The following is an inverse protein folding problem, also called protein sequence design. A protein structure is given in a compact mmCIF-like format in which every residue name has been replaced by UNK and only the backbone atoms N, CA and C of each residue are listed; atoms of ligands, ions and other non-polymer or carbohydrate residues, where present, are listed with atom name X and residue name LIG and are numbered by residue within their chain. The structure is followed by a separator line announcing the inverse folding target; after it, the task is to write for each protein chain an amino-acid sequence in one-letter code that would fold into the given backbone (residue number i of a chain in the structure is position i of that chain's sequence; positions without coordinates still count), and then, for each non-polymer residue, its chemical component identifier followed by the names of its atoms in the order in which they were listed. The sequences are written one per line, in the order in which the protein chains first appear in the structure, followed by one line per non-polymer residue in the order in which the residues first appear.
data_IF_533317163617
#
_entry.id   IF_533317163617
#
_cell.length_a   1.000
_cell.length_b   1.000
_cell.length_c   1.000
_cell.angle_alpha   90.00
_cell.angle_beta   90.00
_cell.angle_gamma   90.00
#
_symmetry.space_group_name_H-M   'P 1'
#
loop_
_entity.id
_entity.type
_entity.pdbx_description
1 polymer ?
#
# COMPACT_ATOMS: atom_id res chain seq x y z
N UNK A 1 -3.91 48.17 -5.80
CA UNK A 1 -3.38 46.55 -5.91
C UNK A 1 -3.13 46.50 -4.03
N UNK A 2 -4.19 45.64 -3.63
CA UNK A 2 -3.73 45.40 -1.71
C UNK A 2 -2.35 44.48 -1.66
N UNK A 3 -1.63 45.07 -1.08
CA UNK A 3 -0.67 44.43 -0.28
C UNK A 3 -1.33 43.14 0.84
N UNK A 4 -1.19 42.02 0.38
CA UNK A 4 -2.00 40.27 1.01
C UNK A 4 -0.75 40.73 2.35
N UNK A 5 -1.82 40.96 3.53
CA UNK A 5 -1.34 40.62 4.59
C UNK A 5 0.28 39.90 5.13
N UNK A 6 1.29 39.91 5.54
CA UNK A 6 2.51 39.44 5.85
C UNK A 6 1.95 37.48 6.23
N UNK A 7 0.47 37.57 6.98
CA UNK A 7 0.27 36.05 7.34
C UNK A 7 -0.49 35.29 5.81
N UNK A 8 -1.36 36.12 5.19
CA UNK A 8 -1.68 35.46 3.53
C UNK A 8 -0.76 35.01 3.14
N UNK A 9 0.73 35.67 2.88
CA UNK A 9 1.59 35.72 2.26
C UNK A 9 2.19 34.29 2.65
N UNK A 10 2.57 33.94 4.02
CA UNK A 10 2.66 32.37 4.73
C UNK A 10 1.81 31.77 4.79
N UNK A 11 1.18 31.75 4.32
CA UNK A 11 -0.46 30.71 4.20
C UNK A 11 -0.49 30.35 2.62
N UNK A 12 0.26 31.56 1.45
CA UNK A 12 0.24 30.46 0.17
C UNK A 12 1.30 30.31 -0.21
N UNK A 13 2.43 30.66 0.66
CA UNK A 13 3.54 29.93 0.53
C UNK A 13 3.98 28.78 1.10
N UNK A 14 3.58 28.29 2.69
CA UNK A 14 2.28 27.19 2.76
C UNK A 14 2.31 26.45 1.92
N UNK A 15 0.90 26.66 1.58
CA UNK A 15 0.47 25.47 0.30
C UNK A 15 1.04 25.45 -0.58
N UNK A 16 1.63 25.90 -1.20
CA UNK A 16 2.48 25.66 -2.54
C UNK A 16 3.81 24.76 -2.24
N UNK A 17 4.01 24.99 -0.94
CA UNK A 17 5.57 23.59 -0.34
C UNK A 17 4.17 22.28 -0.27
N UNK A 18 3.08 22.66 0.07
CA UNK A 18 2.38 21.07 0.26
C UNK A 18 1.65 20.56 -1.08
N UNK A 19 1.18 21.65 -1.85
CA UNK A 19 1.41 21.25 -2.99
C UNK A 19 2.47 20.64 -3.90
N UNK A 20 3.61 21.06 -3.59
CA UNK A 20 4.99 20.54 -4.48
C UNK A 20 5.19 19.31 -3.74
N UNK A 21 5.19 18.70 -2.31
CA UNK A 21 5.12 17.77 -1.80
C UNK A 21 4.07 16.32 -1.84
N UNK A 22 4.46 15.39 -1.72
CA UNK A 22 3.52 14.06 -1.46
C UNK A 22 3.10 13.98 -0.35
N UNK A 23 2.31 13.21 0.16
CA UNK A 23 2.23 12.37 1.22
C UNK A 23 1.23 13.31 2.56
N UNK A 24 1.31 12.89 3.31
CA UNK A 24 0.76 13.60 4.85
C UNK A 24 1.46 14.50 5.82
N UNK A 25 1.00 15.78 5.38
CA UNK A 25 2.06 16.91 6.24
C UNK A 25 1.85 17.37 7.98
N UNK A 26 2.28 16.68 8.77
CA UNK A 26 2.16 16.76 10.40
C UNK A 26 2.93 18.17 10.30
N UNK A 27 3.07 18.75 11.69
CA UNK A 27 3.41 20.37 11.99
C UNK A 27 5.23 19.93 11.95
N UNK A 28 5.38 18.92 12.18
CA UNK A 28 6.93 18.79 12.41
C UNK A 28 7.57 18.50 11.41
N UNK A 29 6.58 18.13 10.29
CA UNK A 29 7.10 18.13 8.71
C UNK A 29 7.41 19.28 8.27
N UNK A 30 6.08 20.25 8.80
CA UNK A 30 6.47 21.44 8.19
C UNK A 30 7.41 22.30 9.06
N UNK A 31 7.49 22.73 10.23
CA UNK A 31 8.38 22.85 11.10
C UNK A 31 9.64 22.24 10.40
N UNK A 32 10.34 21.60 9.95
CA UNK A 32 11.91 20.98 9.43
C UNK A 32 11.85 21.28 7.83
N UNK A 33 10.82 21.44 6.96
CA UNK A 33 10.95 22.14 5.98
C UNK A 33 11.59 23.41 6.06
N UNK A 34 10.21 24.47 6.87
CA UNK A 34 11.06 25.73 6.60
C UNK A 34 12.00 26.32 7.46
N UNK A 35 12.45 24.96 8.98
CA UNK A 35 13.82 24.71 8.75
C UNK A 35 15.45 24.75 7.94
N UNK A 36 14.68 24.42 7.17
CA UNK A 36 15.95 24.09 5.73
C UNK A 36 15.84 25.29 5.13
N UNK A 37 14.18 25.91 4.92
CA UNK A 37 14.75 27.47 3.70
C UNK A 37 14.61 28.32 4.38
N UNK A 38 15.29 28.37 5.54
CA UNK A 38 15.86 29.88 6.70
C UNK A 38 14.21 30.52 6.60
N UNK A 39 13.05 29.63 6.53
CA UNK A 39 11.58 30.60 6.89
C UNK A 39 10.87 30.44 8.93
N UNK A 40 10.45 31.21 8.72
CA UNK A 40 9.70 31.17 10.14
C UNK A 40 9.67 29.32 11.01
N UNK A 41 10.51 28.90 11.60
CA UNK A 41 10.43 27.78 12.47
C UNK A 41 9.69 27.27 13.73
N UNK A 42 8.66 28.17 14.15
CA UNK A 42 8.11 28.07 15.51
C UNK A 42 6.75 27.14 15.04
N UNK A 43 6.94 25.99 16.33
CA UNK A 43 6.27 24.70 15.90
C UNK A 43 4.56 25.24 15.92
N UNK A 44 4.13 26.55 16.64
CA UNK A 44 2.97 26.57 16.91
C UNK A 44 2.39 27.67 15.36
N UNK A 45 3.08 28.34 15.08
CA UNK A 45 2.82 29.16 13.98
C UNK A 45 2.73 27.56 12.79
N UNK A 46 3.16 26.89 12.52
CA UNK A 46 3.14 26.00 11.36
C UNK A 46 2.02 25.31 12.03
N UNK A 47 1.38 24.88 13.02
CA UNK A 47 0.28 24.13 13.71
C UNK A 47 -0.87 25.49 13.33
N UNK A 48 -0.88 26.72 13.18
CA UNK A 48 -1.94 27.61 13.03
C UNK A 48 -2.08 27.73 11.46
N UNK A 49 -1.23 27.59 10.77
CA UNK A 49 -1.09 27.87 9.08
C UNK A 49 -2.05 26.57 9.03
N UNK A 50 -1.48 25.31 9.36
CA UNK A 50 -2.17 24.05 8.84
C UNK A 50 -3.64 23.85 9.53
N UNK A 51 -3.95 24.17 10.54
CA UNK A 51 -5.30 24.50 10.75
C UNK A 51 -6.00 25.27 10.35
N UNK A 52 -5.44 26.75 9.41
CA UNK A 52 -6.28 27.46 8.80
C UNK A 52 -6.62 27.07 7.34
N UNK A 53 -5.32 26.75 6.65
CA UNK A 53 -5.38 25.76 5.57
C UNK A 53 -6.51 25.03 5.48
N UNK A 54 -6.48 23.72 6.87
CA UNK A 54 -7.40 23.01 6.63
C UNK A 54 -9.34 23.72 6.90
N UNK A 55 -9.52 24.75 7.32
CA UNK A 55 -10.69 25.43 7.72
C UNK A 55 -10.86 26.25 6.72
N UNK A 56 -10.43 26.79 5.53
CA UNK A 56 -9.96 27.05 4.33
C UNK A 56 -10.69 26.06 2.92
N UNK A 57 -10.74 24.52 3.67
CA UNK A 57 -10.76 23.70 3.04
C UNK A 57 -9.74 23.04 1.88
N UNK A 58 -8.42 23.60 2.23
CA UNK A 58 -7.37 23.45 1.01
C UNK A 58 -6.88 21.81 1.58
N UNK A 59 -7.12 21.82 2.89
CA UNK A 59 -6.51 20.42 3.68
C UNK A 59 -7.66 19.63 4.40
N UNK A 60 -7.50 17.97 4.39
CA UNK A 60 -8.21 17.13 5.07
C UNK A 60 -7.33 16.77 6.36
N UNK A 61 -7.62 17.10 7.53
CA UNK A 61 -7.16 17.17 8.95
C UNK A 61 -7.42 15.09 9.06
N UNK A 62 -6.46 14.97 9.36
CA UNK A 62 -6.38 12.79 9.92
C UNK A 62 -5.43 13.04 11.28
N UNK A 63 -6.44 12.01 11.47
CA UNK A 63 -5.32 11.33 13.08
C UNK A 63 -6.33 11.86 14.55
N UNK A 64 -5.38 11.04 15.26
CA UNK A 64 -6.30 11.53 16.74
C UNK A 64 -5.42 12.85 16.89
N UNK A 65 -6.06 13.25 18.23
CA UNK A 65 -5.56 14.48 18.38
C UNK A 65 -4.09 14.94 18.62
N UNK A 66 -3.60 14.16 19.33
CA UNK A 66 -1.87 14.04 19.35
C UNK A 66 -1.05 13.44 18.14
N UNK A 67 -1.81 13.07 16.93
CA UNK A 67 -1.10 11.99 15.99
C UNK A 67 -1.17 13.09 15.15
N UNK A 68 -2.19 14.03 15.11
CA UNK A 68 -2.63 15.20 14.33
C UNK A 68 -2.02 15.32 12.44
N UNK A 69 -2.13 14.59 11.23
CA UNK A 69 -1.78 14.50 10.50
C UNK A 69 -2.31 15.27 9.57
N UNK A 70 -1.84 16.32 8.06
CA UNK A 70 -3.03 17.00 7.00
C UNK A 70 -2.22 16.39 5.40
N UNK A 71 -3.42 16.32 4.98
CA UNK A 71 -3.23 15.67 3.66
C UNK A 71 -4.09 16.52 2.24
N UNK A 72 -3.22 17.11 1.23
CA UNK A 72 -3.51 17.82 0.80
C UNK A 72 -5.42 17.56 0.05
N UNK A 73 -6.28 18.41 0.33
CA UNK A 73 -7.23 18.05 -0.18
C UNK A 73 -7.67 18.25 -1.29
N UNK A 74 -7.31 16.93 -2.55
CA UNK A 74 -7.64 17.61 -4.21
C UNK A 74 -8.63 17.75 -4.26
N UNK A 75 -8.93 19.49 -4.38
CA UNK A 75 -10.04 20.03 -5.17
C UNK A 75 -11.08 19.07 -5.73
N UNK A 76 -11.63 18.91 -5.63
CA UNK A 76 -12.80 17.98 -5.87
C UNK A 76 -14.08 19.01 -6.59
N UNK A 77 -13.48 18.86 -8.13
CA UNK A 77 -14.91 19.19 -8.61
C UNK A 77 -16.06 17.79 -8.50
N UNK A 78 -16.73 17.93 -8.28
CA UNK A 78 -17.61 16.44 -8.58
C UNK A 78 -17.11 15.14 -8.20
N UNK A 79 -18.23 14.91 -7.40
CA UNK A 79 -17.85 13.09 -6.97
C UNK A 79 -17.83 12.36 -8.62
N UNK A 80 -16.71 11.85 -9.04
CA UNK A 80 -16.75 10.60 -9.66
C UNK A 80 -15.43 10.65 -8.80
N UNK A 81 -15.47 9.50 -7.87
CA UNK A 81 -14.94 8.15 -7.56
C UNK A 81 -14.80 7.45 -9.36
N UNK A 82 -13.89 7.81 -9.46
CA UNK A 82 -14.17 7.21 -11.29
C UNK A 82 -14.49 6.43 -11.54
N UNK A 83 -16.16 5.98 -11.59
CA UNK A 83 -16.78 4.65 -11.02
C UNK A 83 -16.03 3.77 -11.99
N UNK A 84 -15.50 2.73 -11.54
CA UNK A 84 -14.46 1.78 -12.12
C UNK A 84 -15.05 1.44 -13.18
N UNK A 85 -14.20 1.67 -14.58
CA UNK A 85 -14.98 1.47 -15.72
C UNK A 85 -15.29 0.37 -15.59
N UNK A 86 -16.92 -0.24 -15.36
CA UNK A 86 -16.97 -1.44 -15.01
C UNK A 86 -16.40 -2.65 -16.87
N UNK A 87 -15.20 -2.85 -16.34
CA UNK A 87 -15.35 -3.80 -18.02
C UNK A 87 -16.34 -4.70 -18.20
N UNK A 88 -17.16 -4.60 -19.35
CA UNK A 88 -18.32 -5.74 -19.92
C UNK A 88 -17.15 -6.76 -20.66
N UNK A 89 -17.16 -7.90 -19.72
CA UNK A 89 -16.18 -8.94 -19.64
C UNK A 89 -17.23 -9.91 -21.34
N UNK A 90 -18.50 -9.74 -21.21
CA UNK A 90 -19.18 -10.42 -22.14
C UNK A 90 -19.11 -10.04 -23.41
N UNK A 91 -19.42 -8.40 -23.53
CA UNK A 91 -18.88 -7.89 -24.65
C UNK A 91 -17.81 -8.15 -25.04
N UNK A 92 -16.84 -7.78 -24.66
CA UNK A 92 -15.12 -8.45 -24.78
C UNK A 92 -15.50 -9.45 -25.28
N UNK A 93 -15.58 -10.64 -24.52
CA UNK A 93 -15.53 -11.60 -24.91
C UNK A 93 -16.04 -11.96 -26.32
N UNK A 94 -17.61 -11.55 -26.76
CA UNK A 94 -18.43 -11.53 -27.97
C UNK A 94 -17.05 -10.86 -28.86
N UNK A 95 -16.48 -9.52 -28.63
CA UNK A 95 -15.74 -8.76 -29.90
C UNK A 95 -14.33 -10.03 -30.10
N UNK A 96 -14.07 -10.48 -29.25
CA UNK A 96 -13.00 -11.42 -29.55
C UNK A 96 -12.84 -12.59 -29.99
N UNK A 97 -14.27 -13.20 -30.07
CA UNK A 97 -14.90 -14.18 -30.61
C UNK A 97 -15.10 -13.68 -32.52
N UNK A 98 -15.59 -12.69 -32.09
CA UNK A 98 -15.84 -12.46 -33.91
C UNK A 98 -15.00 -11.76 -34.46
N UNK A 99 -13.80 -11.50 -34.01
CA UNK A 99 -12.03 -11.61 -34.32
C UNK A 99 -11.25 -12.13 -33.82
N UNK A 100 -11.11 -13.61 -34.37
CA UNK A 100 -9.79 -14.35 -33.73
C UNK A 100 -8.59 -14.03 -34.63
N UNK A 101 -7.95 -14.49 -33.32
CA UNK A 101 -6.22 -14.38 -32.98
C UNK A 101 -6.06 -12.57 -33.24
N UNK A 102 -6.70 -11.43 -33.29
CA UNK A 102 -6.64 -10.33 -33.35
C UNK A 102 -6.30 -10.13 -31.68
N UNK A 103 -5.63 -9.46 -31.02
CA UNK A 103 -5.26 -8.44 -29.72
C UNK A 103 -5.83 -7.58 -29.56
N UNK A 104 -6.89 -7.70 -28.34
CA UNK A 104 -8.00 -6.76 -28.16
C UNK A 104 -7.57 -6.12 -26.69
N UNK A 105 -7.95 -5.04 -26.61
CA UNK A 105 -8.28 -4.51 -24.92
C UNK A 105 -9.18 -5.31 -24.14
N UNK A 106 -8.80 -5.79 -23.06
CA UNK A 106 -9.89 -6.53 -21.90
C UNK A 106 -10.28 -5.23 -20.87
N UNK A 107 -9.10 -4.86 -20.37
CA UNK A 107 -8.78 -3.44 -19.79
C UNK A 107 -7.78 -3.19 -18.90
N UNK A 108 -7.66 -1.87 -18.28
CA UNK A 108 -6.64 -1.53 -17.93
C UNK A 108 -7.02 -1.66 -15.97
N UNK A 109 -6.20 -1.97 -15.53
CA UNK A 109 -6.22 -2.33 -14.01
C UNK A 109 -5.29 -1.50 -13.21
N UNK A 110 -5.85 -0.84 -12.10
CA UNK A 110 -4.80 -0.11 -11.20
C UNK A 110 -3.62 -0.75 -10.46
N UNK A 111 -3.52 -1.61 -10.35
CA UNK A 111 -2.98 -3.19 -9.72
C UNK A 111 -2.64 -4.52 -10.38
N UNK A 112 -0.92 -4.54 -10.87
CA UNK A 112 -0.80 -5.76 -11.21
C UNK A 112 -1.19 -7.37 -10.42
N UNK A 113 -1.89 -7.16 -9.40
CA UNK A 113 -2.51 -8.22 -8.57
C UNK A 113 -3.63 -8.45 -8.85
N UNK A 114 -4.22 -7.45 -9.61
CA UNK A 114 -5.95 -7.65 -9.94
C UNK A 114 -5.75 -8.14 -11.62
N UNK A 115 -4.81 -7.64 -12.11
CA UNK A 115 -4.75 -7.48 -13.54
C UNK A 115 -4.36 -9.11 -13.53
N UNK A 116 -3.02 -10.13 -12.69
CA UNK A 116 -2.75 -11.13 -12.35
C UNK A 116 -4.03 -12.28 -12.36
N UNK A 117 -5.09 -12.03 -11.76
CA UNK A 117 -6.21 -12.50 -11.53
C UNK A 117 -6.97 -12.62 -12.51
N UNK A 118 -7.27 -11.79 -12.99
CA UNK A 118 -8.37 -11.26 -14.54
C UNK A 118 -7.72 -12.06 -14.96
N UNK A 119 -6.30 -12.14 -15.76
CA UNK A 119 -5.83 -13.01 -16.63
C UNK A 119 -5.80 -14.37 -16.25
N UNK A 120 -5.36 -15.18 -15.36
CA UNK A 120 -5.75 -16.58 -14.54
C UNK A 120 -7.04 -16.47 -14.95
N UNK A 121 -8.41 -15.51 -14.24
CA UNK A 121 -9.59 -16.20 -14.91
C UNK A 121 -10.47 -16.21 -16.05
N UNK A 122 -9.16 -15.51 -17.48
CA UNK A 122 -9.98 -15.65 -18.92
C UNK A 122 -9.47 -16.51 -19.29
N UNK A 123 -8.00 -17.29 -18.97
CA UNK A 123 -7.22 -18.60 -19.24
C UNK A 123 -7.71 -19.71 -18.70
N UNK A 124 -8.24 -19.84 -17.90
CA UNK A 124 -9.33 -20.84 -17.38
C UNK A 124 -10.65 -20.68 -17.06
N UNK A 125 -11.39 -19.79 -17.89
CA UNK A 125 -12.61 -20.20 -18.24
C UNK A 125 -13.26 -20.28 -16.80
N UNK A 126 -13.14 -19.80 -15.45
CA UNK A 126 -13.94 -20.04 -14.76
C UNK A 126 -14.32 -19.12 -14.08
N UNK A 127 -15.95 -19.41 -13.15
CA UNK A 127 -16.51 -18.18 -12.09
C UNK A 127 -16.67 -17.16 -12.87
N UNK A 128 -17.25 -15.80 -12.24
CA UNK A 128 -17.78 -14.91 -12.58
C UNK A 128 -16.97 -14.40 -13.94
N UNK A 129 -16.04 -13.59 -13.82
CA UNK A 129 -15.72 -13.13 -15.64
C UNK A 129 -15.01 -14.03 -15.86
N UNK A 130 -14.41 -15.22 -15.64
CA UNK A 130 -14.12 -16.25 -16.56
C UNK A 130 -15.09 -17.07 -17.29
N UNK A 131 -16.87 -17.13 -16.78
CA UNK A 131 -17.69 -17.63 -17.44
C UNK A 131 -17.39 -16.63 -19.05
N UNK A 132 -17.45 -16.00 -19.25
CA UNK A 132 -17.57 -15.31 -20.82
C UNK A 132 -16.26 -15.52 -21.41
N UNK A 133 -15.36 -16.49 -21.48
CA UNK A 133 -14.35 -16.52 -21.35
C UNK A 133 -14.16 -18.05 -21.84
N UNK A 134 -15.03 -18.91 -21.73
CA UNK A 134 -15.18 -20.64 -22.50
C UNK A 134 -15.08 -20.93 -23.86
N UNK A 135 -14.59 -21.77 -24.34
CA UNK A 135 -13.93 -22.44 -23.17
C UNK A 135 -12.56 -22.47 -22.64
N UNK A 136 -11.74 -23.26 -21.83
CA UNK A 136 -10.68 -23.00 -20.85
C UNK A 136 -9.88 -23.11 -22.04
N UNK A 137 -8.79 -22.40 -21.73
CA UNK A 137 -7.40 -22.85 -22.81
C UNK A 137 -7.66 -22.10 -24.47
N UNK A 138 -8.98 -21.51 -24.47
CA UNK A 138 -9.09 -20.84 -25.77
C UNK A 138 -8.76 -19.46 -25.76
N UNK A 139 -8.04 -18.83 -25.15
CA UNK A 139 -7.61 -17.36 -25.38
C UNK A 139 -6.68 -17.30 -24.94
N UNK A 140 -5.31 -16.50 -25.37
CA UNK A 140 -4.08 -16.11 -24.95
C UNK A 140 -4.56 -14.74 -24.28
N UNK A 141 -3.49 -14.65 -23.36
CA UNK A 141 -3.83 -13.01 -22.72
C UNK A 141 -2.50 -12.70 -22.48
N UNK A 142 -1.80 -11.30 -22.62
CA UNK A 142 -0.67 -10.45 -22.43
C UNK A 142 -1.27 -9.62 -21.53
N UNK A 143 0.07 -9.01 -20.34
CA UNK A 143 -0.01 -7.94 -19.47
C UNK A 143 1.25 -6.98 -19.64
N UNK A 144 0.53 -5.69 -19.93
CA UNK A 144 1.68 -4.78 -20.24
C UNK A 144 1.85 -3.21 -19.25
N UNK A 145 2.45 -3.28 -18.51
CA UNK A 145 2.85 -2.02 -17.54
C UNK A 145 2.74 -0.91 -18.06
N UNK A 146 1.59 0.10 -17.67
CA UNK A 146 1.36 1.47 -18.02
C UNK A 146 1.69 2.47 -17.35
N UNK A 147 1.58 3.47 -17.98
CA UNK A 147 1.38 5.11 -16.51
C UNK A 147 0.23 4.46 -15.82
N UNK A 148 -0.90 3.83 -16.02
CA UNK A 148 -1.95 4.59 -15.08
C UNK A 148 -2.00 3.15 -14.72
N UNK A 149 -1.70 1.93 -14.68
CA UNK A 149 -1.73 1.05 -14.41
C UNK A 149 -1.33 -0.74 -14.83
N UNK A 150 -2.08 -1.76 -15.31
CA UNK A 150 -1.33 -3.29 -15.92
C UNK A 150 -2.64 -3.20 -17.17
N UNK A 151 -2.62 -2.94 -18.35
CA UNK A 151 -3.55 -3.32 -19.18
C UNK A 151 -3.42 -4.70 -19.97
N UNK A 152 -4.52 -5.29 -19.68
CA UNK A 152 -4.56 -6.85 -20.05
C UNK A 152 -5.05 -6.76 -21.64
N UNK A 153 -4.14 -7.50 -22.09
CA UNK A 153 -5.05 -7.65 -23.76
C UNK A 153 -5.37 -9.03 -24.01
N UNK A 154 -6.12 -9.64 -24.87
CA UNK A 154 -6.36 -10.91 -25.14
C UNK A 154 -6.37 -11.28 -26.02
N UNK A 155 -6.58 -12.33 -27.21
CA UNK A 155 -6.93 -13.14 -28.63
C UNK A 155 -8.04 -14.33 -28.27
N UNK A 156 -8.51 -14.29 -29.11
CA UNK A 156 -9.07 -15.79 -29.18
C UNK A 156 -8.60 -16.69 -30.27
N UNK A 157 -8.53 -17.99 -29.83
CA UNK A 157 -7.67 -18.73 -30.75
C UNK A 157 -8.60 -20.04 -30.88
N UNK A 158 -9.53 -20.36 -31.80
CA UNK A 158 -10.76 -21.08 -32.11
C UNK A 158 -9.66 -22.53 -32.34
N UNK A 159 -8.35 -22.58 -32.46
CA UNK A 159 -8.21 -24.02 -33.35
C UNK A 159 -7.15 -24.65 -31.60
N UNK A 160 -6.85 -24.08 -30.57
CA UNK A 160 -6.30 -24.33 -29.29
C UNK A 160 -7.13 -25.15 -29.04
N UNK A 161 -6.86 -26.52 -28.61
CA UNK A 161 -7.61 -27.30 -28.10
C UNK A 161 -7.86 -27.29 -26.93
N UNK A 162 -9.29 -26.67 -26.12
CA UNK A 162 -9.71 -26.54 -24.79
C UNK A 162 -8.55 -26.99 -23.71
N UNK A 163 -8.11 -26.68 -22.82
CA UNK A 163 -6.96 -26.71 -21.89
C UNK A 163 -8.07 -27.66 -21.10
N UNK A 164 -7.54 -29.57 -21.06
CA UNK A 164 -8.25 -29.88 -20.11
C UNK A 164 -8.44 -29.39 -19.09
N UNK A 165 -9.50 -28.96 -18.58
CA UNK A 165 -9.56 -28.64 -17.28
C UNK A 165 -9.53 -29.81 -16.06
N UNK A 166 -8.43 -29.75 -15.52
CA UNK A 166 -7.63 -30.74 -14.30
C UNK A 166 -9.34 -31.16 -13.68
N UNK A 167 -9.51 -32.54 -14.32
CA UNK A 167 -11.16 -32.76 -13.64
C UNK A 167 -10.70 -32.35 -11.98
N UNK A 168 -12.17 -31.82 -11.57
CA UNK A 168 -11.87 -30.47 -10.50
C UNK A 168 -10.80 -31.46 -9.28
N UNK A 169 -9.84 -31.25 -9.37
CA UNK A 169 -9.04 -31.94 -8.15
C UNK A 169 -10.09 -31.47 -6.78
N UNK A 170 -10.24 -32.95 -6.32
CA UNK A 170 -10.67 -32.37 -5.20
C UNK A 170 -9.53 -31.95 -4.15
N UNK A 171 -9.52 -30.86 -4.31
CA UNK A 171 -8.52 -29.82 -3.26
C UNK A 171 -9.51 -30.31 -2.43
N UNK A 172 -9.40 -30.91 -1.42
CA UNK A 172 -9.22 -30.51 0.16
C UNK A 172 -8.55 -29.41 0.18
N UNK A 173 -9.51 -28.43 0.10
CA UNK A 173 -9.67 -26.84 0.72
C UNK A 173 -8.89 -27.06 1.55
N UNK A 174 -7.12 -27.39 1.62
CA UNK A 174 -6.11 -26.93 2.51
C UNK A 174 -6.18 -25.95 2.70
N UNK A 175 -7.15 -25.91 3.72
CA UNK A 175 -7.40 -24.41 4.74
C UNK A 175 -6.47 -23.53 4.69
N UNK A 176 -5.76 -22.48 5.12
CA UNK A 176 -5.15 -21.85 5.29
C UNK A 176 -4.68 -22.16 6.68
N UNK A 177 -5.57 -22.72 7.49
CA UNK A 177 -5.19 -23.07 8.81
C UNK A 177 -4.48 -24.37 8.25
N UNK A 178 -5.06 -25.94 7.86
CA UNK A 178 -4.46 -27.06 7.35
C UNK A 178 -2.87 -26.51 6.60
N UNK A 179 -2.92 -25.26 6.25
CA UNK A 179 -1.13 -25.09 5.37
C UNK A 179 -0.42 -24.58 6.94
N UNK A 180 -1.01 -24.01 7.50
CA UNK A 180 -0.07 -23.19 8.41
C UNK A 180 -0.14 -24.45 9.55
N UNK A 181 -0.36 -25.18 10.22
CA UNK A 181 -0.18 -26.65 10.97
C UNK A 181 0.60 -27.11 10.61
N UNK A 182 0.22 -27.63 8.88
CA UNK A 182 1.50 -28.42 8.10
C UNK A 182 2.74 -28.07 8.47
N UNK A 183 3.13 -26.33 8.48
CA UNK A 183 4.11 -25.75 8.45
C UNK A 183 4.40 -25.54 9.77
N UNK A 184 4.21 -25.55 11.22
CA UNK A 184 4.37 -25.50 12.06
C UNK A 184 4.75 -27.19 12.40
N UNK A 185 4.43 -28.37 11.78
CA UNK A 185 4.82 -29.33 12.55
C UNK A 185 5.96 -30.13 11.36
N UNK A 186 6.45 -29.27 10.12
CA UNK A 186 7.30 -29.25 9.65
C UNK A 186 8.97 -28.67 10.21
N UNK A 187 8.03 -27.40 11.01
CA UNK A 187 9.16 -26.36 11.86
C UNK A 187 9.42 -25.39 10.93
N UNK A 188 9.02 -25.44 10.39
CA UNK A 188 9.17 -24.07 8.53
C UNK A 188 8.58 -22.43 9.38
N UNK A 189 7.55 -22.78 10.28
CA UNK A 189 7.06 -21.64 11.46
C UNK A 189 7.56 -22.01 12.62
N UNK A 190 8.08 -21.17 13.50
CA UNK A 190 8.39 -20.88 14.65
C UNK A 190 7.58 -20.65 15.22
N UNK A 191 6.45 -21.59 15.64
CA UNK A 191 5.51 -21.10 17.08
C UNK A 191 5.55 -21.42 18.33
N UNK A 192 5.30 -21.15 19.21
CA UNK A 192 5.40 -21.67 20.50
C UNK A 192 6.21 -21.02 21.58
N UNK A 193 6.70 -21.26 22.82
CA UNK A 193 7.81 -20.97 23.70
C UNK A 193 8.98 -21.09 23.26
N UNK A 194 9.79 -21.91 22.31
CA UNK A 194 10.82 -22.08 22.10
C UNK A 194 11.14 -21.00 20.39
N UNK A 195 9.92 -20.89 19.99
CA UNK A 195 10.17 -19.93 18.35
C UNK A 195 10.28 -18.75 19.12
N UNK A 196 9.43 -18.49 20.14
CA UNK A 196 9.30 -17.21 20.56
C UNK A 196 11.10 -16.58 21.45
N UNK A 197 11.44 -17.46 22.24
CA UNK A 197 12.87 -17.41 22.46
C UNK A 197 13.93 -17.27 21.46
N UNK A 198 13.69 -17.89 20.12
CA UNK A 198 14.76 -17.75 19.20
C UNK A 198 14.55 -16.90 18.51
N UNK A 199 13.29 -15.95 18.35
CA UNK A 199 13.25 -14.61 18.03
C UNK A 199 13.46 -13.93 19.00
N UNK A 200 13.32 -13.79 20.27
CA UNK A 200 14.07 -12.57 21.28
C UNK A 200 15.28 -12.78 20.87
N UNK A 201 16.15 -13.47 21.17
CA UNK A 201 17.51 -13.87 21.31
C UNK A 201 18.13 -13.45 19.68
N UNK A 202 17.37 -13.52 18.64
CA UNK A 202 18.07 -12.71 17.15
C UNK A 202 17.74 -11.43 17.46
N UNK A 203 16.64 -10.58 18.09
CA UNK A 203 16.34 -9.42 18.04
C UNK A 203 17.43 -8.89 18.59
N UNK A 204 17.82 -9.48 20.46
CA UNK A 204 18.66 -9.38 21.19
C UNK A 204 19.94 -8.97 20.12
N UNK A 205 20.59 -10.25 19.49
CA UNK A 205 21.79 -9.83 18.85
C UNK A 205 21.56 -8.46 17.81
N UNK A 206 20.47 -8.73 17.01
CA UNK A 206 20.75 -7.45 16.15
C UNK A 206 20.49 -6.18 16.37
N UNK A 207 19.64 -6.10 17.67
CA UNK A 207 19.01 -4.18 18.35
C UNK A 207 19.78 -4.36 19.90
N UNK A 208 20.14 -5.43 20.35
CA UNK A 208 20.66 -5.21 21.57
C UNK A 208 20.20 -4.71 22.69
N UNK A 209 20.33 -4.02 23.26
CA UNK A 209 19.27 -3.24 24.68
C UNK A 209 18.55 -2.17 24.13
N UNK A 210 18.37 -1.92 22.74
CA UNK A 210 17.17 -0.77 22.51
C UNK A 210 16.19 -0.69 23.18
N UNK A 211 15.96 -2.20 23.77
CA UNK A 211 14.52 -2.01 24.61
C UNK A 211 15.11 -1.94 26.26
N UNK A 212 16.30 -2.00 26.56
CA UNK A 212 16.65 -2.00 27.75
C UNK A 212 16.16 -0.80 28.05
N UNK A 213 14.81 -0.38 29.42
CA UNK A 213 14.67 0.61 30.09
C UNK A 213 16.05 1.50 30.35
N UNK A 214 15.07 2.88 30.64
CA UNK A 214 16.06 3.70 31.00
C UNK A 214 16.29 3.16 33.03
N UNK A 215 15.50 2.27 33.54
CA UNK A 215 15.61 2.01 34.54
C UNK A 215 16.72 0.59 34.40
N UNK A 216 16.58 -0.21 33.69
CA UNK A 216 17.73 -1.38 33.48
C UNK A 216 19.24 -0.74 33.36
N UNK A 217 18.77 0.33 32.70
CA UNK A 217 20.19 0.88 32.28
C UNK A 217 20.92 1.58 33.63
N UNK A 218 20.57 2.36 34.07
CA UNK A 218 20.39 3.08 35.78
C UNK A 218 20.71 1.93 36.66
N UNK A 219 20.00 0.85 37.20
CA UNK A 219 20.57 -0.17 37.62
C UNK A 219 22.40 -0.89 37.28
N UNK A 220 22.03 -0.93 35.87
CA UNK A 220 23.45 -1.75 35.62
C UNK A 220 24.33 -0.82 35.69
N UNK A 221 24.41 0.83 35.55
CA UNK A 221 25.29 1.49 36.19
C UNK A 221 25.59 1.26 37.65
N UNK A 222 25.18 1.70 38.11
CA UNK A 222 25.08 1.23 39.92
C UNK A 222 25.76 0.42 40.08
N UNK A 223 25.41 -0.94 39.18
CA UNK A 223 25.99 -2.47 40.03
C UNK A 223 27.35 -1.88 39.44
N UNK A 224 28.17 -1.17 38.19
CA UNK A 224 29.54 -1.29 37.96
C UNK A 224 30.35 -0.19 38.71
N UNK A 225 29.52 0.77 39.26
CA UNK A 225 30.01 1.59 40.42
C UNK A 225 30.30 1.23 41.45
N UNK A 226 29.59 0.55 42.06
CA UNK A 226 29.58 -0.41 43.44
C UNK A 226 30.52 -1.92 42.70
N UNK A 227 31.02 -2.32 41.76
CA UNK A 227 32.39 -2.92 41.46
C UNK A 227 33.47 -2.48 41.12
N UNK A 228 33.48 -1.10 40.68
CA UNK A 228 34.79 -0.50 40.37
C UNK A 228 35.14 -0.07 41.59
N UNK A 229 34.34 0.69 42.90
CA UNK A 229 34.56 1.46 43.89
C UNK A 229 35.64 0.47 44.91
N UNK A 230 35.38 -0.86 44.87
CA UNK A 230 35.78 -1.95 45.70
C UNK A 230 37.48 -2.11 45.41
N UNK A 231 38.38 -1.46 44.56
CA UNK A 231 39.69 -1.84 44.47
C UNK A 231 40.72 -0.83 44.52
N UNK A 232 40.38 0.05 45.76
CA UNK A 232 41.40 0.80 46.28
C UNK A 232 41.64 0.60 47.54
#
# INVERSE_FOLDING_TARGET
MSAASSREQRLAATLAVIQGGRGAWSVGRLQRHRRAHGAPAQRSTARRDLAELARRGHLTQCGPHDGRYYTLRKDQPMSRRARRTHVDHAAVAAALRAQPGVWLTVGEYRNADTARTIRRRIEEGQRDVGRNYQPAGRYETRATLTDDGTLIEARYLPHLLPRRTPPAATALTQTDAARVTGQIARGEVLAGPEGARRIAARHETAYGDVWATDADRAWADAINDITAGGAS
#
